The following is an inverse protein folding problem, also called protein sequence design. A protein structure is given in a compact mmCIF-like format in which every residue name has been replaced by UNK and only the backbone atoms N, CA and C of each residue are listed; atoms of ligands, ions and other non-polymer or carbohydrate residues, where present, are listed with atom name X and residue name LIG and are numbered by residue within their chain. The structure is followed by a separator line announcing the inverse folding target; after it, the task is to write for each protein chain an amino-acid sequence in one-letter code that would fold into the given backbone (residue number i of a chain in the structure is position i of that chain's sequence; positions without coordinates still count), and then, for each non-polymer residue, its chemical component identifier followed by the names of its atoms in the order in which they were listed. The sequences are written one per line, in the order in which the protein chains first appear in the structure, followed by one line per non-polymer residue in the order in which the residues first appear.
data_IF_706606488366
#
_entry.id   IF_706606488366
#
_cell.length_a   1.000
_cell.length_b   1.000
_cell.length_c   1.000
_cell.angle_alpha   90.00
_cell.angle_beta   90.00
_cell.angle_gamma   90.00
#
_symmetry.space_group_name_H-M   'P 1'
#
loop_
_entity.id
_entity.type
_entity.pdbx_description
1 polymer ?
#
# COMPACT_ATOMS: atom_id res chain seq x y z
N UNK A 1 23.74 -11.56 -11.68
CA UNK A 1 22.27 -11.03 -10.90
C UNK A 1 22.12 -12.53 -11.67
N UNK A 2 21.08 -13.00 -10.64
CA UNK A 2 20.19 -14.66 -11.06
C UNK A 2 19.44 -14.09 -12.03
N UNK A 3 19.45 -14.91 -13.53
CA UNK A 3 18.58 -14.44 -15.03
C UNK A 3 17.20 -15.15 -14.34
N UNK A 4 16.35 -15.36 -13.17
CA UNK A 4 15.53 -15.36 -12.93
C UNK A 4 14.20 -14.40 -12.81
N UNK A 5 12.85 -14.55 -13.69
CA UNK A 5 11.79 -13.84 -13.36
C UNK A 5 11.41 -13.96 -11.91
N UNK A 6 11.09 -12.41 -11.17
CA UNK A 6 10.54 -13.02 -9.99
C UNK A 6 11.46 -11.96 -8.68
N UNK A 7 12.12 -11.23 -9.28
CA UNK A 7 12.96 -10.22 -8.39
C UNK A 7 13.67 -10.84 -6.50
N UNK A 8 13.32 -10.29 -5.56
CA UNK A 8 13.55 -10.16 -4.56
C UNK A 8 12.51 -11.65 -3.77
N UNK A 9 11.58 -12.11 -4.40
CA UNK A 9 11.28 -13.80 -4.07
C UNK A 9 11.70 -14.47 -4.91
N UNK A 10 12.47 -14.16 -6.08
CA UNK A 10 13.49 -15.25 -6.79
C UNK A 10 14.60 -15.29 -6.09
N UNK A 11 15.56 -14.44 -5.49
CA UNK A 11 16.15 -14.16 -4.79
C UNK A 11 16.49 -15.26 -3.53
N UNK A 12 15.28 -14.58 -2.69
CA UNK A 12 14.60 -15.38 -1.34
C UNK A 12 14.66 -17.33 -1.17
N UNK A 13 13.75 -17.52 -2.40
CA UNK A 13 13.83 -19.07 -2.53
C UNK A 13 14.56 -19.21 -2.92
N UNK A 14 15.44 -18.99 -3.51
CA UNK A 14 16.95 -19.77 -4.24
C UNK A 14 17.89 -19.82 -2.78
N UNK A 15 17.87 -18.75 -1.88
CA UNK A 15 18.27 -18.61 -0.81
C UNK A 15 18.09 -19.65 0.55
N UNK A 16 16.75 -19.49 0.69
CA UNK A 16 16.30 -19.83 2.03
C UNK A 16 14.91 -21.05 1.72
N UNK A 17 14.57 -21.59 0.32
CA UNK A 17 13.92 -22.50 0.35
C UNK A 17 12.41 -22.05 0.05
N UNK A 18 11.41 -22.42 -0.27
CA UNK A 18 9.92 -22.41 -0.82
C UNK A 18 9.08 -21.95 0.15
N UNK A 19 9.21 -21.83 1.42
CA UNK A 19 8.67 -21.92 2.42
C UNK A 19 8.65 -20.26 3.38
N UNK A 20 9.40 -19.83 3.20
CA UNK A 20 10.48 -18.38 3.59
C UNK A 20 9.98 -17.59 2.29
N UNK A 21 9.78 -17.87 1.38
CA UNK A 21 9.84 -17.07 0.26
C UNK A 21 8.24 -16.88 -0.24
N UNK A 22 7.39 -18.01 0.36
CA UNK A 22 6.10 -18.07 0.05
C UNK A 22 5.50 -16.27 1.38
N UNK A 23 5.88 -16.60 2.27
CA UNK A 23 5.79 -15.57 3.66
C UNK A 23 6.02 -14.66 2.88
N UNK A 24 7.16 -14.20 2.83
CA UNK A 24 7.86 -12.92 1.77
C UNK A 24 6.39 -12.16 0.76
N UNK A 25 6.61 -13.49 -0.17
CA UNK A 25 5.31 -12.82 -0.86
C UNK A 25 3.86 -12.46 -0.70
N UNK A 26 3.49 -13.43 0.35
CA UNK A 26 2.11 -13.30 1.05
C UNK A 26 2.12 -12.28 1.67
N UNK A 27 3.24 -11.59 2.66
CA UNK A 27 2.62 -10.37 3.07
C UNK A 27 2.92 -8.80 2.42
N UNK A 28 4.00 -9.33 1.30
CA UNK A 28 4.56 -8.35 0.23
C UNK A 28 2.97 -7.71 -0.41
N UNK A 29 2.10 -8.83 -0.99
CA UNK A 29 1.24 -9.01 -1.78
C UNK A 29 -0.30 -8.13 -0.84
N UNK A 30 -0.42 -8.66 0.63
CA UNK A 30 -1.84 -8.00 1.07
C UNK A 30 -1.18 -7.16 2.26
N UNK A 31 -0.24 -6.88 2.58
CA UNK A 31 0.36 -5.55 3.55
C UNK A 31 1.05 -4.70 2.96
N UNK A 32 2.11 -5.16 2.19
CA UNK A 32 2.74 -4.13 1.58
C UNK A 32 2.55 -3.28 0.32
N UNK A 33 1.87 -4.09 -0.85
CA UNK A 33 0.98 -2.98 -1.61
C UNK A 33 0.36 -2.30 -1.51
N UNK A 34 -1.16 -3.20 -0.78
CA UNK A 34 -2.20 -2.17 -0.36
C UNK A 34 -1.89 -1.14 0.39
N UNK A 35 -0.71 -1.37 1.51
CA UNK A 35 -0.72 -0.09 2.52
C UNK A 35 0.45 1.13 1.60
N UNK A 36 0.92 0.52 0.68
CA UNK A 36 1.69 1.71 -0.07
C UNK A 36 0.47 2.83 -0.71
N UNK A 37 -0.37 1.99 -1.58
CA UNK A 37 -1.24 2.67 -2.81
C UNK A 37 -2.34 3.91 -1.33
N UNK A 38 -2.74 2.84 -0.18
CA UNK A 38 -3.50 3.51 0.43
C UNK A 38 -2.58 5.00 1.24
N UNK A 39 -1.42 4.90 1.53
CA UNK A 39 -0.52 5.98 2.21
C UNK A 39 -0.54 6.81 1.01
N UNK A 40 -0.49 6.52 -0.59
CA UNK A 40 -0.29 7.30 -1.68
C UNK A 40 -1.73 8.05 -1.80
N UNK A 41 -3.21 7.13 -1.32
CA UNK A 41 -4.50 7.46 -1.79
C UNK A 41 -4.52 8.94 -0.60
N UNK A 42 -4.23 8.73 0.93
CA UNK A 42 -4.28 9.52 1.54
C UNK A 42 -3.80 10.95 1.27
N UNK A 43 -2.49 10.89 1.36
CA UNK A 43 -1.52 12.17 0.82
C UNK A 43 -2.33 12.96 -0.59
N UNK A 44 -2.70 12.19 -1.64
CA UNK A 44 -3.08 12.58 -2.72
C UNK A 44 -4.77 13.45 -2.44
N UNK A 45 -5.63 12.51 -1.45
CA UNK A 45 -6.96 13.10 -1.23
C UNK A 45 -6.63 14.80 -0.23
N UNK A 46 -5.26 14.80 0.74
CA UNK A 46 -5.08 15.34 2.01
C UNK A 46 -4.38 16.77 0.64
N UNK A 47 -3.70 16.89 0.13
CA UNK A 47 -3.28 17.41 -0.54
C UNK A 47 -4.36 18.51 -1.54
N UNK A 48 -5.15 17.42 -2.22
CA UNK A 48 -6.56 18.35 -2.98
C UNK A 48 -7.24 18.88 -2.23
N UNK A 49 -7.47 18.22 -0.85
CA UNK A 49 -8.57 19.12 0.48
C UNK A 49 -7.96 20.52 0.73
N UNK A 50 -6.56 20.62 0.87
CA UNK A 50 -5.86 21.96 1.59
C UNK A 50 -6.32 22.83 1.21
N UNK A 51 -6.74 23.43 0.05
CA UNK A 51 -6.89 24.59 -0.44
C UNK A 51 -8.72 24.82 -0.44
N UNK A 52 -9.24 23.96 0.02
CA UNK A 52 -10.91 24.48 0.64
C UNK A 52 -11.18 24.31 2.09
N UNK A 53 -9.83 23.63 3.05
CA UNK A 53 -9.88 24.00 4.21
C UNK A 53 -8.68 24.57 4.55
N UNK A 54 -8.63 25.90 4.64
CA UNK A 54 -7.27 26.39 4.95
C UNK A 54 -6.80 26.99 6.13
N UNK A 55 -7.69 26.93 7.58
CA UNK A 55 -7.82 27.05 8.29
C UNK A 55 -7.80 25.72 9.45
N UNK A 56 -8.42 24.41 9.21
CA UNK A 56 -8.85 23.54 9.77
C UNK A 56 -8.46 22.19 8.40
N UNK A 57 -8.75 20.53 9.55
CA UNK A 57 -8.45 19.35 9.41
C UNK A 57 -9.73 19.47 8.01
N UNK A 58 -9.56 18.88 6.81
CA UNK A 58 -10.94 18.38 6.59
C UNK A 58 -11.70 16.86 7.26
N UNK A 59 -12.83 16.85 7.52
CA UNK A 59 -13.73 15.95 8.33
C UNK A 59 -12.94 14.27 7.56
N UNK A 60 -12.94 13.87 8.79
CA UNK A 60 -12.22 12.25 8.47
C UNK A 60 -12.87 11.37 7.84
N UNK A 61 -14.75 11.54 8.00
CA UNK A 61 -15.59 10.83 7.75
C UNK A 61 -15.82 11.36 6.58
N UNK A 62 -16.07 10.20 5.03
CA UNK A 62 -16.65 10.61 3.86
C UNK A 62 -17.70 11.71 4.37
N UNK A 63 -18.08 12.57 3.14
CA UNK A 63 -19.50 12.52 3.50
C UNK A 63 -20.56 11.49 2.54
N UNK A 64 -20.73 10.42 2.79
CA UNK A 64 -21.41 9.03 2.84
C UNK A 64 -22.71 9.94 2.71
N UNK A 65 -23.98 9.83 1.68
CA UNK A 65 -24.68 10.44 1.37
C UNK A 65 -25.80 9.72 1.44
N UNK A 66 -25.40 8.77 2.80
CA UNK A 66 -26.46 7.66 2.79
C UNK A 66 -27.05 7.88 4.74
N UNK A 67 -27.11 8.96 4.99
CA UNK A 67 -27.86 9.53 6.45
C UNK A 67 -29.24 9.48 5.42
N UNK A 68 -30.29 9.07 4.99
CA UNK A 68 -31.51 8.88 4.82
C UNK A 68 -31.90 9.99 3.87
#
# INVERSE_FOLDING_TARGET
MIPKSGGDYAYINEAFGSYPAFLYLWSSLLVIMPAGNAVTALTFASYILQPFWPECDPPEKPCVFWHV
#
